data_IF_199844623544
#
_entry.id   IF_199844623544
#
_cell.length_a   1.000
_cell.length_b   1.000
_cell.length_c   1.000
_cell.angle_alpha   90.00
_cell.angle_beta   90.00
_cell.angle_gamma   90.00
#
_symmetry.space_group_name_H-M   'P 1'
#
loop_
_entity.id
_entity.type
_entity.pdbx_description
1 polymer ?
#
# COMPACT_ATOMS: atom_id res chain seq x y z
N UNK A 1 18.15 7.91 22.89
CA UNK A 1 16.88 6.78 22.56
C UNK A 1 16.15 6.87 21.20
N UNK A 2 16.36 5.51 20.69
CA UNK A 2 15.66 5.50 19.44
C UNK A 2 14.37 4.91 19.53
N UNK A 3 13.06 5.29 18.91
CA UNK A 3 11.96 4.64 18.64
C UNK A 3 11.71 4.51 16.76
N UNK A 4 10.92 3.01 17.48
CA UNK A 4 11.06 2.67 15.64
C UNK A 4 9.93 3.37 15.22
N UNK A 5 10.44 3.77 13.70
CA UNK A 5 9.06 4.97 13.33
C UNK A 5 7.85 4.42 12.99
N UNK A 6 6.78 4.65 13.15
CA UNK A 6 5.34 3.55 12.61
C UNK A 6 4.52 4.66 12.44
N UNK A 7 4.15 4.62 11.04
CA UNK A 7 2.87 5.55 10.24
C UNK A 7 1.56 4.38 9.64
N UNK A 8 0.60 4.87 10.29
CA UNK A 8 -0.50 3.89 9.77
C UNK A 8 -1.53 4.79 8.41
N UNK A 9 -1.63 4.34 7.45
CA UNK A 9 -1.99 4.72 6.49
C UNK A 9 -3.53 4.23 5.98
N UNK A 10 -4.45 4.86 6.06
CA UNK A 10 -5.82 4.90 5.76
C UNK A 10 -6.03 4.21 4.26
N UNK A 11 -7.70 4.04 3.94
CA UNK A 11 -7.72 4.38 2.73
C UNK A 11 -7.68 5.28 1.63
N UNK A 12 -7.82 6.30 2.47
CA UNK A 12 -7.55 7.80 1.42
C UNK A 12 -8.74 7.81 0.44
N UNK A 13 -8.48 8.14 -0.87
CA UNK A 13 -9.25 8.69 -1.74
C UNK A 13 -9.61 7.47 -3.11
N UNK A 14 -10.78 8.01 -3.35
CA UNK A 14 -11.53 6.41 -3.95
C UNK A 14 -10.69 6.56 -5.61
N UNK A 15 -10.01 7.73 -5.74
CA UNK A 15 -9.53 8.08 -7.54
C UNK A 15 -8.52 7.15 -7.99
N UNK A 16 -7.71 6.18 -6.75
CA UNK A 16 -6.89 5.42 -7.38
C UNK A 16 -7.05 3.73 -6.89
N UNK A 17 -9.07 3.89 -6.11
CA UNK A 17 -9.19 2.29 -6.07
C UNK A 17 -9.75 2.09 -7.09
N UNK A 18 -10.28 0.60 -7.39
CA UNK A 18 -10.94 -0.06 -8.77
C UNK A 18 -12.39 0.33 -8.32
N UNK A 19 -13.12 1.26 -9.62
CA UNK A 19 -14.27 1.63 -9.13
C UNK A 19 -15.09 0.80 -10.48
N UNK A 20 -14.95 -0.23 -11.14
CA UNK A 20 -15.69 -0.89 -11.67
C UNK A 20 -16.38 -1.77 -11.54
N UNK A 21 -17.91 -1.65 -11.18
CA UNK A 21 -18.63 -2.01 -10.27
C UNK A 21 -18.64 -2.48 -9.15
N UNK A 22 -17.71 -1.51 -8.15
CA UNK A 22 -17.30 -1.64 -6.87
C UNK A 22 -18.49 -1.05 -6.76
N UNK A 23 -18.81 -1.71 -4.74
CA UNK A 23 -19.00 -0.74 -3.99
C UNK A 23 -18.56 -0.41 -2.85
N UNK A 24 -18.25 0.85 -2.46
CA UNK A 24 -17.54 1.28 -1.60
C UNK A 24 -17.87 2.12 -0.67
N UNK A 25 -17.85 1.98 0.81
CA UNK A 25 -18.04 2.51 1.85
C UNK A 25 -17.65 2.94 2.60
N UNK A 26 -17.14 4.02 2.84
CA UNK A 26 -16.48 4.59 3.95
C UNK A 26 -17.19 4.67 5.33
N UNK A 27 -16.79 4.26 6.86
CA UNK A 27 -17.25 4.65 7.78
C UNK A 27 -16.44 5.52 8.66
N UNK A 28 -16.85 5.98 10.12
CA UNK A 28 -16.69 7.19 10.44
C UNK A 28 -15.14 6.68 11.13
N UNK A 29 -14.52 5.71 11.55
CA UNK A 29 -13.64 5.03 12.01
C UNK A 29 -12.42 5.49 10.87
N UNK A 30 -12.75 5.64 9.67
CA UNK A 30 -11.72 5.76 8.81
C UNK A 30 -11.18 4.06 7.63
N UNK A 31 -12.02 3.11 8.33
CA UNK A 31 -12.30 1.93 7.81
C UNK A 31 -12.96 2.16 6.36
N UNK A 32 -12.80 1.18 5.65
CA UNK A 32 -13.52 0.97 4.69
C UNK A 32 -13.98 -0.20 4.23
N UNK A 33 -15.54 -0.31 3.66
CA UNK A 33 -15.82 -1.64 3.19
C UNK A 33 -15.78 -1.59 1.48
N UNK A 34 -15.13 -2.64 1.20
CA UNK A 34 -15.43 -2.86 -0.76
C UNK A 34 -15.89 -3.98 -0.93
N UNK A 35 -16.65 -3.75 -1.83
CA UNK A 35 -17.63 -5.33 -2.47
C UNK A 35 -17.45 -5.36 -4.13
N UNK A 36 -17.00 -6.00 -4.22
CA UNK A 36 -17.75 -6.37 -6.03
C UNK A 36 -16.75 -8.05 -6.65
N UNK A 37 -18.18 -8.51 -6.47
CA UNK A 37 -17.76 -9.97 -6.50
C UNK A 37 -17.55 -10.08 -8.17
N UNK A 38 -17.14 -9.15 -9.08
CA UNK A 38 -16.53 -9.64 -10.41
C UNK A 38 -15.30 -9.09 -10.62
N UNK A 39 -14.25 -8.46 -9.72
CA UNK A 39 -12.84 -8.66 -9.59
C UNK A 39 -12.27 -9.75 -10.15
N UNK A 40 -12.02 -8.92 -10.98
CA UNK A 40 -10.55 -10.24 -11.59
C UNK A 40 -9.12 -10.04 -10.71
N UNK A 41 -8.47 -11.06 -10.74
CA UNK A 41 -7.32 -11.57 -9.87
C UNK A 41 -6.66 -10.90 -11.07
N UNK A 42 -5.09 -10.52 -9.83
CA UNK A 42 -4.78 -9.36 -10.34
C UNK A 42 -4.91 -7.59 -10.74
N UNK A 43 -6.10 -8.08 -10.32
CA UNK A 43 -6.89 -5.93 -10.51
C UNK A 43 -6.00 -5.58 -9.16
N UNK A 44 -5.42 -4.35 -9.53
CA UNK A 44 -5.05 -3.25 -8.18
C UNK A 44 -6.54 -2.68 -7.74
N UNK A 45 -6.67 -2.97 -6.57
CA UNK A 45 -7.83 -2.55 -5.90
C UNK A 45 -7.93 -0.86 -5.19
N UNK A 46 -6.67 -0.69 -4.81
CA UNK A 46 -5.83 0.40 -4.11
C UNK A 46 -4.49 0.72 -3.91
N UNK A 47 -4.50 1.86 -4.10
CA UNK A 47 -2.83 2.48 -4.65
C UNK A 47 -2.84 3.44 -3.77
N UNK A 48 -1.29 3.60 -2.92
CA UNK A 48 -0.58 4.67 -2.36
C UNK A 48 0.29 5.25 -2.90
N UNK A 49 1.15 6.39 -2.81
CA UNK A 49 2.48 6.90 -3.42
C UNK A 49 2.75 7.64 -2.44
N UNK A 50 4.27 7.92 -2.40
CA UNK A 50 4.66 8.43 -1.32
C UNK A 50 4.97 10.05 -2.03
N UNK A 51 5.16 9.94 -3.17
CA UNK A 51 5.74 11.47 -3.49
C UNK A 51 4.94 11.52 -5.00
N UNK A 52 4.71 12.87 -4.81
CA UNK A 52 3.82 13.22 -5.87
C UNK A 52 4.13 14.08 -6.83
N UNK A 53 3.50 15.16 -8.15
CA UNK A 53 4.01 16.46 -8.72
C UNK A 53 2.37 16.69 -8.04
N UNK A 54 2.62 18.22 -6.69
CA UNK A 54 1.87 18.63 -6.45
C UNK A 54 0.97 19.15 -7.14
N UNK A 55 1.89 20.07 -8.43
CA UNK A 55 1.59 21.32 -9.37
C UNK A 55 0.62 20.41 -10.17
N UNK A 56 1.20 19.18 -10.58
CA UNK A 56 -0.18 18.31 -11.75
C UNK A 56 -1.34 17.81 -10.91
N UNK A 57 -1.04 16.92 -9.49
CA UNK A 57 -2.33 16.20 -8.91
C UNK A 57 -2.71 16.90 -8.11
N UNK A 58 -2.40 18.11 -6.99
CA UNK A 58 -2.78 18.55 -5.96
C UNK A 58 -3.33 17.96 -5.16
N UNK A 59 -2.52 16.92 -5.09
CA UNK A 59 -2.81 15.47 -3.73
C UNK A 59 -1.32 15.32 -2.88
N UNK A 60 -1.64 15.44 -1.52
CA UNK A 60 -0.52 15.28 -0.81
C UNK A 60 -0.41 13.63 -0.90
N UNK A 61 0.77 13.44 -0.87
CA UNK A 61 1.42 11.54 -0.60
C UNK A 61 0.64 11.30 0.41
N UNK A 62 0.24 10.00 0.59
CA UNK A 62 -0.49 8.82 1.41
C UNK A 62 0.62 8.60 2.05
N UNK A 63 2.25 7.91 1.51
CA UNK A 63 2.86 7.40 2.31
C UNK A 63 4.27 8.13 2.74
N UNK A 64 4.68 7.55 3.97
CA UNK A 64 5.74 8.74 4.31
C UNK A 64 7.09 8.47 4.07
N UNK A 65 7.83 8.82 4.12
CA UNK A 65 9.46 9.00 3.52
C UNK A 65 9.95 7.70 3.98
N UNK A 66 11.17 7.28 3.27
CA UNK A 66 11.39 6.00 3.70
C UNK A 66 12.81 6.45 3.60
N UNK A 67 13.80 5.55 4.57
CA UNK A 67 15.12 6.09 4.63
C UNK A 67 16.00 4.67 4.33
N UNK A 68 16.92 5.18 3.01
CA UNK A 68 17.63 4.27 2.15
C UNK A 68 18.06 3.43 3.13
N UNK A 69 18.70 1.67 2.92
CA UNK A 69 19.26 0.94 3.20
C UNK A 69 18.44 0.15 5.08
N UNK A 70 17.55 0.90 5.38
CA UNK A 70 16.64 0.23 6.57
C UNK A 70 15.73 -0.67 6.04
N UNK A 71 15.33 -1.33 7.26
CA UNK A 71 14.21 -2.68 7.07
C UNK A 71 13.17 -1.89 7.55
N UNK A 72 12.18 -2.17 6.89
CA UNK A 72 10.34 -2.16 7.17
C UNK A 72 9.36 -3.17 7.17
N UNK A 73 8.64 -3.19 7.98
CA UNK A 73 7.45 -3.96 8.08
C UNK A 73 6.24 -3.46 7.56
N UNK A 74 5.68 -3.59 6.86
CA UNK A 74 4.39 -3.22 6.06
C UNK A 74 3.18 -4.65 6.46
N UNK A 75 2.21 -4.26 7.09
CA UNK A 75 1.44 -5.21 7.74
C UNK A 75 0.13 -4.23 6.77
N UNK A 76 -0.85 -5.06 6.59
CA UNK A 76 -2.38 -4.50 6.10
C UNK A 76 -3.04 -5.22 6.68
N UNK A 77 -4.17 -4.02 7.61
CA UNK A 77 -4.97 -4.60 8.65
C UNK A 77 -6.52 -4.74 7.77
N UNK A 78 -6.93 -5.68 7.34
CA UNK A 78 -7.74 -5.86 7.17
C UNK A 78 -8.37 -7.71 7.54
N UNK A 79 -9.78 -7.68 6.29
CA UNK A 79 -10.16 -8.78 6.21
C UNK A 79 -11.10 -8.92 4.81
N UNK A 80 -10.46 -10.10 4.64
CA UNK A 80 -11.21 -10.09 3.10
C UNK A 80 -12.24 -11.58 2.67
N UNK A 81 -12.58 -11.40 1.92
CA UNK A 81 -13.51 -12.64 1.84
C UNK A 81 -13.55 -12.77 0.03
N UNK A 82 -12.86 -14.38 -0.11
CA UNK A 82 -12.23 -15.39 0.78
C UNK A 82 -11.00 -15.04 1.26
N UNK A 83 -10.81 -15.62 2.52
CA UNK A 83 -9.42 -15.24 3.18
C UNK A 83 -8.40 -15.41 2.60
N UNK A 84 -7.28 -15.07 2.38
CA UNK A 84 -6.06 -14.44 1.81
C UNK A 84 -6.38 -14.71 0.17
N UNK A 85 -7.53 -13.92 -0.26
CA UNK A 85 -7.76 -13.01 -1.62
C UNK A 85 -7.05 -11.67 -1.55
N UNK A 86 -5.84 -11.36 -1.01
CA UNK A 86 -5.91 -9.84 -1.10
C UNK A 86 -4.36 -9.90 -0.93
N UNK A 87 -3.59 -9.55 -2.03
CA UNK A 87 -2.28 -9.39 -1.90
C UNK A 87 -1.62 -8.16 -1.81
N UNK A 88 -0.44 -8.02 -1.03
CA UNK A 88 -0.01 -6.78 -0.92
C UNK A 88 1.64 -6.84 -2.24
N UNK A 89 1.42 -5.94 -2.72
CA UNK A 89 2.71 -5.33 -3.89
C UNK A 89 3.07 -3.93 -2.92
N UNK A 90 4.78 -4.03 -3.50
CA UNK A 90 5.51 -2.59 -3.32
C UNK A 90 6.09 -2.28 -4.43
N UNK A 91 6.35 -1.40 -5.03
CA UNK A 91 6.64 -1.06 -6.04
C UNK A 91 8.05 0.37 -5.66
N UNK A 92 9.59 0.07 -6.32
CA UNK A 92 10.35 0.85 -6.10
C UNK A 92 10.58 1.35 -7.45
N UNK A 93 10.81 3.04 -7.24
CA UNK A 93 10.65 3.93 -8.55
C UNK A 93 11.52 4.08 -9.05
N UNK A 94 11.98 4.97 -10.02
CA UNK A 94 12.84 5.99 -10.32
C UNK A 94 12.78 7.19 -10.36
N UNK A 95 13.49 7.67 -10.67
CA UNK A 95 12.77 9.68 -10.41
C UNK A 95 11.90 10.27 -11.57
N UNK A 96 12.16 8.94 -12.55
CA UNK A 96 11.16 9.04 -13.68
C UNK A 96 9.96 8.05 -13.66
N UNK A 97 9.98 7.73 -12.58
CA UNK A 97 8.73 6.62 -12.17
C UNK A 97 8.76 5.60 -13.29
N UNK A 98 9.68 5.26 -13.09
CA UNK A 98 10.02 3.76 -14.11
C UNK A 98 10.16 3.29 -12.44
N UNK A 99 9.54 1.88 -12.73
CA UNK A 99 9.65 0.72 -11.64
C UNK A 99 10.96 0.33 -11.74
N UNK A 100 11.79 -0.05 -10.91
CA UNK A 100 13.14 -0.65 -10.74
C UNK A 100 12.99 -2.12 -10.06
N UNK A 101 12.29 -2.35 -9.33
CA UNK A 101 12.14 -3.78 -8.78
C UNK A 101 10.82 -3.33 -7.84
N UNK A 102 10.42 -4.59 -7.87
CA UNK A 102 8.94 -4.84 -6.58
C UNK A 102 8.67 -6.11 -6.17
N UNK A 103 7.76 -6.54 -4.77
CA UNK A 103 8.06 -7.12 -4.01
C UNK A 103 6.56 -7.83 -4.23
N UNK A 104 6.13 -9.04 -4.35
CA UNK A 104 4.71 -9.38 -4.09
C UNK A 104 5.06 -10.04 -3.21
N UNK A 105 3.86 -10.07 -1.92
CA UNK A 105 3.63 -11.17 -0.96
C UNK A 105 2.21 -11.20 -0.94
N UNK A 106 2.08 -12.95 -1.01
CA UNK A 106 0.90 -13.40 -0.42
C UNK A 106 0.38 -13.46 0.39
N UNK A 107 0.63 -12.60 1.41
CA UNK A 107 -0.38 -12.36 2.77
C UNK A 107 -0.23 -10.95 2.62
N UNK A 108 -0.50 -10.14 4.18
CA UNK A 108 -1.24 -8.95 4.46
C UNK A 108 0.23 -8.66 5.36
N UNK A 109 1.37 -9.20 5.08
CA UNK A 109 2.49 -8.66 5.84
C UNK A 109 3.81 -8.99 4.91
N UNK A 110 4.76 -7.85 4.92
CA UNK A 110 5.79 -8.25 4.20
C UNK A 110 6.78 -7.32 4.97
N UNK A 111 8.41 -7.71 4.61
CA UNK A 111 9.33 -6.98 5.12
C UNK A 111 10.22 -7.05 4.15
N UNK A 112 10.72 -5.58 4.21
CA UNK A 112 11.50 -5.68 2.92
C UNK A 112 12.42 -4.21 3.63
N UNK A 113 13.62 -4.07 2.80
CA UNK A 113 14.88 -2.84 3.15
C UNK A 113 14.71 -1.97 1.81
N UNK A 114 14.65 -0.80 2.05
CA UNK A 114 14.53 0.09 1.18
C UNK A 114 15.63 0.37 0.56
N UNK A 115 15.59 0.26 -0.79
CA UNK A 115 17.08 0.29 -1.43
C UNK A 115 17.48 1.58 -1.98
N UNK A 116 18.35 1.99 -2.49
CA UNK A 116 19.72 3.16 -2.37
C UNK A 116 19.62 3.29 -3.55
N UNK A 117 18.49 2.57 -4.42
CA UNK A 117 18.37 3.57 -6.12
C UNK A 117 16.93 3.75 -5.79
N UNK A 118 16.50 3.62 -5.18
CA UNK A 118 14.61 3.99 -5.03
C UNK A 118 14.69 5.46 -4.93
N UNK A 119 14.37 6.01 -5.67
CA UNK A 119 13.78 7.48 -5.75
C UNK A 119 12.47 7.94 -4.64
N UNK A 120 11.38 6.51 -5.29
CA UNK A 120 10.09 6.72 -4.18
C UNK A 120 9.67 5.39 -4.27
N UNK A 121 9.00 5.40 -4.03
CA UNK A 121 7.55 4.00 -3.94
C UNK A 121 6.29 3.78 -3.75
N UNK A 122 5.60 2.72 -4.40
CA UNK A 122 4.23 2.66 -3.96
C UNK A 122 3.34 1.46 -3.76
N UNK A 123 2.57 1.47 -3.10
CA UNK A 123 2.12 0.31 -2.30
C UNK A 123 0.51 0.09 -2.73
N UNK A 124 0.84 -1.04 -3.62
CA UNK A 124 -0.54 -1.53 -3.72
C UNK A 124 -1.66 -2.64 -3.29
N UNK A 125 -2.49 -2.72 -3.49
CA UNK A 125 -3.58 -4.27 -3.12
C UNK A 125 -4.08 -4.43 -3.94
N UNK A 126 -4.24 -6.17 -4.74
CA UNK A 126 -4.10 -6.50 -4.99
C UNK A 126 -4.84 -8.05 -4.98
N UNK A 127 -6.12 -7.94 -5.93
CA UNK A 127 -7.09 -9.28 -6.07
C UNK A 127 -6.57 -10.89 -6.42
N UNK A 128 -6.69 -11.30 -5.76
CA UNK A 128 -6.50 -13.25 -6.14
C UNK A 128 -7.84 -13.75 -5.86
N UNK A 129 -8.91 -12.78 -6.08
CA UNK A 129 -10.15 -13.69 -6.02
C UNK A 129 -10.94 -13.10 -5.00
N UNK A 130 -10.51 -11.64 -4.92
CA UNK A 130 -11.42 -11.35 -3.51
C UNK A 130 -12.86 -10.72 -3.65
N UNK A 131 -13.75 -10.65 -3.34
CA UNK A 131 -14.96 -10.56 -3.28
C UNK A 131 -15.40 -9.07 -2.33
N UNK A 132 -15.42 -9.25 -1.29
CA UNK A 132 -15.54 -8.81 -0.15
C UNK A 132 -14.50 -8.40 0.59
N UNK A 133 -14.13 -6.89 0.83
CA UNK A 133 -12.80 -6.79 1.68
C UNK A 133 -13.42 -5.39 2.91
N UNK A 134 -13.38 -5.54 4.12
CA UNK A 134 -13.02 -4.69 5.45
C UNK A 134 -11.61 -4.09 5.45
N UNK A 135 -11.23 -2.76 5.10
CA UNK A 135 -9.77 -2.54 5.09
C UNK A 135 -10.45 -1.70 6.14
N UNK A 136 -8.91 -1.86 7.51
CA UNK A 136 -8.87 -0.56 8.11
C UNK A 136 -7.58 0.11 8.28
N UNK A 137 -6.72 -0.55 8.23
CA UNK A 137 -5.08 0.66 7.87
C UNK A 137 -4.18 -0.18 6.73
N UNK A 138 -3.01 0.54 6.44
CA UNK A 138 -1.80 0.03 6.81
C UNK A 138 -1.26 0.41 7.70
N UNK A 139 0.01 -0.47 7.93
CA UNK A 139 1.12 -0.06 9.33
C UNK A 139 1.99 -0.23 8.53
N UNK A 140 3.13 0.86 8.63
CA UNK A 140 4.50 1.00 8.39
C UNK A 140 5.06 1.29 9.38
N UNK A 141 6.05 0.41 9.74
CA UNK A 141 7.51 0.44 10.53
C UNK A 141 8.69 0.47 10.59
N UNK A 142 9.02 0.96 10.94
CA UNK A 142 10.93 0.94 10.22
C UNK A 142 11.59 -0.15 11.55
N UNK A 143 12.04 -1.11 11.19
CA UNK A 143 12.42 -2.32 12.22
C UNK A 143 13.95 -2.49 12.37
N UNK A 144 14.91 -1.75 11.54
CA UNK A 144 16.21 -1.87 11.23
C UNK A 144 16.78 -0.90 10.59
N UNK A 145 17.75 -0.12 11.51
CA UNK A 145 18.93 0.53 10.38
C UNK A 145 19.86 0.31 9.59
N UNK A 146 20.32 0.58 8.60
CA UNK A 146 21.39 0.21 7.76
C UNK A 146 22.91 -0.48 8.30
N UNK A 147 23.04 -1.61 8.45
CA UNK A 147 24.49 -2.09 8.69
C UNK A 147 25.59 -1.83 7.82
N UNK A 148 26.88 -0.80 8.15
CA UNK A 148 27.95 -0.55 7.56
C UNK A 148 28.88 -1.11 8.13
#
# INVERSE_FOLDING_TARGET
MFRNKKSEILWGLNHKAYMYGSKIVKRQDGSVQFYNPLVPSGTEIQSWVAIQNYQAARTQPALPLLKKGHSYDLTANLEAVPTGSVFLKISFLDRYGNEIKQLIEKSTHMTFIYPHEAYTYRISLLSAGVKELDFYSLKLEETGEEHV
#
